data_IF_589285074789
#
_entry.id   IF_589285074789
#
_cell.length_a   1.000
_cell.length_b   1.000
_cell.length_c   1.000
_cell.angle_alpha   90.00
_cell.angle_beta   90.00
_cell.angle_gamma   90.00
#
_symmetry.space_group_name_H-M   'P 1'
#
loop_
_entity.id
_entity.type
_entity.pdbx_description
1 polymer ?
#
# COMPACT_ATOMS: atom_id res chain seq x y z
N UNK A 1 -8.27 -7.46 -18.61
CA UNK A 1 -7.04 -8.00 -20.27
C UNK A 1 -7.12 -6.20 -20.61
N UNK A 2 -5.72 -6.03 -21.45
CA UNK A 2 -5.62 -4.40 -22.21
C UNK A 2 -4.59 -5.14 -23.49
N UNK A 3 -4.90 -4.15 -24.07
CA UNK A 3 -4.35 -4.25 -25.33
C UNK A 3 -2.58 -4.40 -25.15
N UNK A 4 -1.69 -4.99 -25.77
CA UNK A 4 -0.38 -5.20 -25.21
C UNK A 4 -0.31 -3.96 -26.22
N UNK A 5 1.01 -2.90 -25.83
CA UNK A 5 1.65 -2.15 -26.90
C UNK A 5 2.47 -2.67 -28.45
N UNK A 6 3.16 -3.86 -27.51
CA UNK A 6 4.08 -4.89 -28.77
C UNK A 6 3.19 -5.38 -29.38
N UNK A 7 1.89 -5.93 -29.54
CA UNK A 7 1.59 -7.03 -30.63
C UNK A 7 -0.21 -6.72 -30.70
N UNK A 8 -0.46 -6.17 -30.09
CA UNK A 8 -1.65 -5.42 -30.09
C UNK A 8 -3.08 -5.90 -29.82
N UNK A 9 -2.59 -7.27 -29.15
CA UNK A 9 -3.35 -8.05 -28.53
C UNK A 9 -3.87 -8.08 -26.73
N UNK A 10 -5.31 -8.52 -26.76
CA UNK A 10 -5.76 -8.39 -24.82
C UNK A 10 -4.95 -9.47 -24.26
N UNK A 11 -3.70 -9.49 -23.52
CA UNK A 11 -3.24 -10.50 -22.60
C UNK A 11 -3.04 -10.12 -21.40
N UNK A 12 -2.39 -11.01 -20.76
CA UNK A 12 -2.14 -10.59 -19.36
C UNK A 12 -0.79 -10.57 -19.46
N UNK A 13 -0.14 -9.06 -18.65
CA UNK A 13 0.62 -8.56 -18.67
C UNK A 13 0.33 -7.53 -16.97
N UNK A 14 1.38 -6.30 -17.61
CA UNK A 14 1.71 -5.37 -16.43
C UNK A 14 1.60 -4.00 -17.24
N UNK A 15 1.28 -3.03 -16.60
CA UNK A 15 1.38 -1.35 -16.86
C UNK A 15 2.93 -0.47 -16.54
N UNK A 16 3.49 -0.52 -17.77
CA UNK A 16 4.95 0.37 -17.42
C UNK A 16 4.46 1.58 -17.70
N UNK A 17 5.03 2.65 -17.10
CA UNK A 17 5.11 4.15 -16.70
C UNK A 17 5.07 4.49 -15.71
N UNK A 18 4.65 5.88 -14.94
CA UNK A 18 4.71 6.68 -13.73
C UNK A 18 3.22 6.93 -13.34
N UNK A 19 1.84 6.69 -14.28
CA UNK A 19 0.87 7.11 -13.62
C UNK A 19 0.23 6.72 -15.20
N UNK A 20 -1.65 7.34 -14.64
CA UNK A 20 -2.58 7.47 -15.24
C UNK A 20 -2.15 8.06 -16.92
N UNK A 21 -2.44 7.68 -18.09
CA UNK A 21 -2.19 8.42 -18.98
C UNK A 21 -1.33 8.29 -19.81
N UNK A 22 0.08 7.84 -18.70
CA UNK A 22 1.68 7.77 -18.99
C UNK A 22 2.08 6.32 -19.08
N UNK A 23 1.46 5.30 -18.62
CA UNK A 23 1.53 3.99 -18.42
C UNK A 23 0.93 3.16 -19.73
N UNK A 24 2.08 2.34 -20.14
CA UNK A 24 1.44 1.61 -21.35
C UNK A 24 1.60 -0.19 -20.81
N UNK A 25 0.69 -0.64 -21.65
CA UNK A 25 -0.09 -1.99 -20.94
C UNK A 25 1.31 -3.04 -22.03
N UNK A 26 1.72 -4.17 -21.26
CA UNK A 26 3.17 -4.81 -21.80
C UNK A 26 2.80 -6.30 -21.55
N UNK A 27 2.12 -7.08 -22.43
CA UNK A 27 1.99 -8.90 -22.46
C UNK A 27 3.36 -9.26 -21.89
N UNK A 28 3.70 -10.41 -21.42
CA UNK A 28 4.91 -11.06 -20.89
C UNK A 28 5.45 -11.54 -21.98
N UNK A 29 5.34 -11.94 -22.58
CA UNK A 29 6.18 -12.05 -24.42
C UNK A 29 6.48 -10.81 -25.23
N UNK A 30 5.96 -9.56 -25.03
CA UNK A 30 6.61 -8.69 -25.53
C UNK A 30 7.28 -7.56 -24.24
N UNK A 31 7.13 -8.11 -23.37
CA UNK A 31 8.65 -7.31 -22.15
C UNK A 31 9.99 -7.43 -23.12
N UNK A 32 10.48 -5.93 -22.74
CA UNK A 32 12.31 -6.20 -23.05
C UNK A 32 12.71 -6.95 -21.83
N UNK A 33 13.60 -7.26 -22.36
CA UNK A 33 15.23 -7.85 -21.16
C UNK A 33 14.77 -6.73 -19.91
N UNK A 34 14.82 -5.78 -20.32
CA UNK A 34 15.01 -4.69 -19.38
C UNK A 34 13.74 -4.59 -18.07
N UNK A 35 12.79 -4.44 -18.45
CA UNK A 35 11.18 -4.25 -17.94
C UNK A 35 11.33 -5.63 -17.32
N UNK A 36 11.75 -6.88 -17.96
CA UNK A 36 11.23 -8.35 -16.93
C UNK A 36 12.41 -8.34 -15.78
N UNK A 37 13.72 -8.02 -16.17
CA UNK A 37 14.84 -7.93 -14.84
C UNK A 37 14.70 -6.97 -14.27
N UNK A 38 13.68 -5.68 -14.22
CA UNK A 38 13.13 -5.05 -13.30
C UNK A 38 12.08 -5.58 -12.62
N UNK A 39 11.18 -6.43 -12.82
CA UNK A 39 9.96 -6.93 -12.40
C UNK A 39 10.43 -8.22 -11.49
N UNK A 40 11.68 -8.90 -12.15
CA UNK A 40 12.24 -9.92 -11.09
C UNK A 40 12.79 -9.23 -10.27
N UNK A 41 13.60 -8.00 -10.02
CA UNK A 41 14.52 -7.59 -8.96
C UNK A 41 13.12 -6.84 -7.94
N UNK A 42 11.70 -5.95 -8.61
CA UNK A 42 11.19 -5.89 -7.59
C UNK A 42 10.43 -7.27 -7.01
N UNK A 43 10.16 -8.06 -6.96
CA UNK A 43 9.63 -9.44 -6.71
C UNK A 43 10.70 -9.83 -5.91
N UNK A 44 11.75 -9.13 -5.70
CA UNK A 44 12.75 -10.01 -4.65
C UNK A 44 12.87 -9.17 -3.48
N UNK A 45 13.00 -7.49 -3.72
CA UNK A 45 12.77 -6.71 -3.21
C UNK A 45 11.44 -6.91 -2.08
N UNK A 46 10.31 -6.99 -3.35
CA UNK A 46 9.27 -7.30 -1.81
C UNK A 46 9.19 -8.18 -1.01
N UNK A 47 10.27 -9.48 -0.93
CA UNK A 47 10.42 -10.53 0.27
C UNK A 47 10.27 -10.37 1.38
N UNK A 48 11.24 -8.67 1.71
CA UNK A 48 11.11 -8.29 3.21
C UNK A 48 9.80 -7.43 3.41
N UNK A 49 9.22 -6.85 2.45
CA UNK A 49 8.04 -6.11 2.70
C UNK A 49 6.85 -6.77 2.93
N UNK A 50 6.13 -7.53 1.82
CA UNK A 50 5.29 -7.83 1.45
C UNK A 50 4.77 -9.49 1.68
N UNK A 51 3.69 -9.87 1.86
CA UNK A 51 2.91 -10.81 1.68
C UNK A 51 3.23 -11.89 0.71
N UNK A 52 3.41 -13.02 0.36
CA UNK A 52 3.22 -14.13 -0.69
C UNK A 52 2.97 -15.12 -0.60
N UNK A 53 2.19 -15.38 -1.33
CA UNK A 53 1.91 -17.42 -1.43
C UNK A 53 1.96 -17.83 -2.78
N UNK A 54 1.92 -19.31 -3.21
CA UNK A 54 2.05 -20.28 -4.34
C UNK A 54 1.90 -19.03 -5.63
N UNK A 55 1.14 -18.05 -5.75
CA UNK A 55 0.88 -17.03 -6.89
C UNK A 55 1.21 -16.02 -6.74
N UNK A 56 2.51 -15.69 -5.64
CA UNK A 56 3.58 -14.80 -5.55
C UNK A 56 3.38 -13.77 -4.97
N UNK A 57 3.76 -12.60 -5.21
CA UNK A 57 3.81 -11.46 -4.38
C UNK A 57 2.06 -11.09 -4.24
N UNK A 58 1.96 -10.55 -2.99
CA UNK A 58 0.84 -10.01 -2.47
C UNK A 58 0.93 -8.89 -2.92
N UNK A 59 0.86 -7.87 -3.86
CA UNK A 59 0.95 -5.94 -4.32
C UNK A 59 -0.74 -5.53 -3.44
N UNK A 60 -0.16 -4.72 -2.66
CA UNK A 60 -1.24 -3.92 -2.43
C UNK A 60 -2.39 -3.57 -3.63
N UNK A 61 -3.54 -3.47 -4.10
CA UNK A 61 -4.58 -3.10 -4.94
C UNK A 61 -4.18 -4.30 -5.95
N UNK A 62 -4.05 -5.43 -6.04
CA UNK A 62 -3.54 -6.47 -6.87
C UNK A 62 -2.45 -6.15 -7.94
N UNK A 63 -2.28 -6.99 -8.90
CA UNK A 63 -1.30 -7.67 -10.21
C UNK A 63 -1.14 -6.40 -10.89
N UNK A 64 -2.07 -5.48 -11.03
CA UNK A 64 -2.54 -4.39 -12.21
C UNK A 64 -2.30 -3.17 -11.58
N UNK A 65 -1.27 -3.30 -10.51
CA UNK A 65 -0.60 -2.15 -10.00
C UNK A 65 0.57 -1.61 -11.23
N UNK A 66 0.49 -0.36 -11.16
CA UNK A 66 1.86 0.24 -12.46
C UNK A 66 3.20 -0.43 -11.47
N UNK A 67 4.18 -0.79 -12.52
CA UNK A 67 5.52 -1.24 -12.64
C UNK A 67 6.18 -0.17 -11.28
N UNK A 68 6.15 1.15 -12.01
CA UNK A 68 6.51 2.80 -10.61
C UNK A 68 6.15 2.56 -9.56
N UNK A 69 4.65 2.22 -9.51
CA UNK A 69 4.30 2.37 -7.78
C UNK A 69 4.53 1.22 -7.46
N UNK A 70 4.50 0.17 -7.89
CA UNK A 70 5.32 -0.97 -6.89
C UNK A 70 6.84 -0.82 -6.73
N UNK A 71 7.70 0.42 -7.15
CA UNK A 71 9.04 0.49 -6.82
C UNK A 71 9.02 1.86 -5.73
N UNK A 72 8.16 2.26 -6.00
CA UNK A 72 7.67 3.47 -5.36
C UNK A 72 7.27 2.88 -3.74
N UNK A 73 6.65 2.49 -3.42
CA UNK A 73 5.58 1.37 -2.15
C UNK A 73 6.73 0.80 -1.47
N UNK A 74 8.19 -0.02 -2.49
CA UNK A 74 9.22 -0.63 -1.73
C UNK A 74 9.79 0.02 -1.12
N UNK A 75 9.96 1.24 -1.79
CA UNK A 75 11.38 2.30 -1.10
C UNK A 75 10.55 3.33 -0.61
N UNK A 76 9.15 3.59 -0.40
CA UNK A 76 8.59 3.74 0.88
C UNK A 76 8.67 3.34 2.21
N UNK A 77 8.30 1.86 1.87
CA UNK A 77 8.42 1.12 3.59
C UNK A 77 9.86 0.89 3.79
N UNK A 78 10.73 0.66 2.72
CA UNK A 78 11.96 0.63 3.48
C UNK A 78 12.34 2.13 3.55
N UNK A 79 12.26 3.20 3.54
CA UNK A 79 12.53 4.26 4.16
C UNK A 79 11.80 4.54 5.51
N UNK A 80 10.74 3.73 5.83
CA UNK A 80 9.94 3.33 7.19
C UNK A 80 10.42 2.62 7.62
N UNK A 81 11.37 1.84 7.31
CA UNK A 81 11.46 0.18 7.85
C UNK A 81 9.94 -0.57 8.58
N UNK A 82 9.24 -0.94 7.72
CA UNK A 82 7.94 -1.44 7.24
C UNK A 82 7.87 -2.40 6.81
N UNK A 83 7.21 -3.69 7.31
CA UNK A 83 6.58 -4.60 6.30
C UNK A 83 4.95 -4.98 6.72
N UNK A 84 4.66 -5.27 5.48
CA UNK A 84 2.61 -5.55 5.52
C UNK A 84 2.11 -6.47 6.49
N UNK A 85 1.49 -5.88 7.81
CA UNK A 85 0.62 -6.64 8.41
C UNK A 85 -0.66 -6.81 7.63
N UNK A 86 -1.33 -7.73 8.45
CA UNK A 86 -2.83 -8.15 8.03
C UNK A 86 -3.50 -8.18 9.14
N UNK A 87 -4.57 -7.68 9.20
CA UNK A 87 -5.65 -7.53 10.34
C UNK A 87 -7.32 -7.72 9.87
N UNK A 88 -7.76 -8.10 10.46
CA UNK A 88 -9.34 -8.65 10.00
C UNK A 88 -10.15 -7.35 10.22
N UNK A 89 -9.49 -6.46 11.09
CA UNK A 89 -10.44 -4.80 11.17
C UNK A 89 -10.01 -4.36 10.41
N UNK A 90 -11.75 -3.81 10.47
CA UNK A 90 -12.06 -3.00 8.43
C UNK A 90 -11.32 -1.50 8.75
N UNK A 91 -10.99 -1.05 10.02
CA UNK A 91 -10.13 0.45 10.50
C UNK A 91 -8.55 0.41 10.53
N UNK A 92 -8.60 -1.11 10.85
CA UNK A 92 -7.25 -1.58 11.52
C UNK A 92 -6.62 -1.06 12.79
N UNK A 93 -7.49 0.37 13.44
CA UNK A 93 -7.24 1.34 14.26
C UNK A 93 -6.84 -0.09 16.24
N UNK A 94 -7.85 -0.92 16.30
CA UNK A 94 -7.40 -1.49 16.98
C UNK A 94 -6.76 -2.43 17.35
N UNK A 95 -6.40 -2.95 16.01
CA UNK A 95 -5.25 -3.78 15.93
C UNK A 95 -3.83 -2.84 15.42
N UNK A 96 -3.83 -1.96 15.57
CA UNK A 96 -2.87 -0.72 15.79
C UNK A 96 -2.06 -0.26 17.11
N UNK A 97 -3.20 -0.41 18.17
CA UNK A 97 -3.31 0.00 19.30
C UNK A 97 -2.83 -0.97 19.98
N UNK A 98 -3.66 -1.96 20.24
CA UNK A 98 -3.42 -3.04 20.81
C UNK A 98 -2.70 -4.38 20.58
N UNK A 99 -2.28 -4.46 19.02
CA UNK A 99 -1.69 -5.43 18.72
C UNK A 99 -2.34 -6.56 18.24
N UNK A 100 -3.89 -6.18 18.41
CA UNK A 100 -5.14 -7.23 17.67
C UNK A 100 -6.12 -6.99 17.76
N UNK A 101 -7.00 -7.72 17.14
CA UNK A 101 -8.46 -7.13 16.94
C UNK A 101 -9.60 -7.95 16.59
N UNK A 102 -10.80 -7.99 17.70
CA UNK A 102 -11.67 -9.00 16.81
C UNK A 102 -12.51 -8.40 16.12
N UNK A 103 -13.16 -9.16 15.13
CA UNK A 103 -13.92 -8.23 13.79
C UNK A 103 -15.24 -7.23 14.95
N UNK A 104 -16.06 -7.70 16.17
CA UNK A 104 -16.54 -7.17 16.59
C UNK A 104 -16.36 -5.42 17.18
N UNK A 105 -14.89 -5.32 17.14
CA UNK A 105 -14.95 -4.18 17.81
C UNK A 105 -14.96 -2.97 17.04
N UNK A 106 -14.51 -3.92 15.57
CA UNK A 106 -14.35 -2.44 14.47
C UNK A 106 -15.75 -1.80 14.23
N UNK A 107 -15.67 -0.53 14.83
CA UNK A 107 -17.21 0.32 14.13
C UNK A 107 -16.66 1.94 13.53
N UNK A 108 -17.42 1.41 12.53
CA UNK A 108 -17.20 2.63 11.61
C UNK A 108 -15.95 2.53 10.77
N UNK A 109 -16.21 3.39 9.54
CA UNK A 109 -15.09 3.65 8.66
C UNK A 109 -15.83 5.18 8.20
N UNK A 110 -15.01 6.12 8.60
CA UNK A 110 -14.55 7.57 8.37
C UNK A 110 -14.36 7.71 6.32
N UNK A 111 -14.18 9.34 5.66
CA UNK A 111 -14.56 8.63 4.59
C UNK A 111 -13.39 8.47 3.82
N UNK A 112 -12.02 8.62 4.92
CA UNK A 112 -10.55 8.78 5.00
C UNK A 112 -10.36 7.49 4.63
N UNK A 113 -10.65 6.41 5.46
CA UNK A 113 -10.56 5.17 4.79
C UNK A 113 -11.22 4.15 4.04
N UNK A 114 -10.15 4.55 2.83
CA UNK A 114 -10.35 4.41 1.36
C UNK A 114 -8.65 3.88 1.06
N UNK A 115 -8.80 2.47 -0.01
CA UNK A 115 -7.31 2.02 -0.21
C UNK A 115 -6.21 1.74 1.40
N UNK A 116 -6.87 1.32 2.20
CA UNK A 116 -6.29 1.38 3.55
C UNK A 116 -5.24 -0.03 3.51
N UNK A 117 -3.98 -0.38 4.04
CA UNK A 117 -2.99 -0.65 4.35
C UNK A 117 -2.45 -0.71 5.54
N UNK A 118 -2.19 -1.86 6.12
CA UNK A 118 -1.96 -2.01 7.60
C UNK A 118 0.05 -2.43 7.65
N UNK A 119 0.70 -1.72 8.25
CA UNK A 119 2.07 -2.22 8.60
C UNK A 119 2.51 -2.15 9.72
N UNK A 120 3.47 -3.53 10.04
CA UNK A 120 4.28 -3.40 11.08
C UNK A 120 5.68 -3.30 10.94
N UNK A 121 6.47 -2.77 12.46
CA UNK A 121 7.61 -2.57 12.09
C UNK A 121 8.46 -3.46 11.77
N UNK A 122 9.30 -3.42 11.09
CA UNK A 122 10.19 -4.38 11.02
C UNK A 122 11.85 -4.82 11.95
N UNK A 123 11.93 -3.44 12.73
CA UNK A 123 12.63 -3.98 14.04
C UNK A 123 11.40 -4.83 15.49
N UNK A 124 10.30 -4.39 15.39
CA UNK A 124 10.03 -4.87 16.63
C UNK A 124 8.76 -5.54 16.48
N UNK A 125 8.40 -5.62 14.80
CA UNK A 125 7.71 -7.00 14.76
C UNK A 125 5.92 -6.75 15.43
N UNK A 126 5.88 -5.28 15.66
CA UNK A 126 4.61 -5.14 16.61
C UNK A 126 4.42 -4.26 15.41
N UNK A 127 1.98 -3.62 15.34
CA UNK A 127 1.55 -2.90 14.92
C UNK A 127 2.15 -1.09 14.59
N UNK A 128 3.08 -0.97 13.92
CA UNK A 128 3.47 0.73 13.72
C UNK A 128 2.44 1.84 13.00
N UNK A 129 2.04 1.26 12.05
CA UNK A 129 0.88 2.06 11.21
C UNK A 129 -0.64 1.39 10.57
N UNK A 130 -1.51 1.99 10.12
CA UNK A 130 -2.51 2.41 9.13
C UNK A 130 -2.08 3.30 8.09
N UNK A 131 -2.25 2.89 7.19
CA UNK A 131 -2.00 3.81 5.95
C UNK A 131 -3.13 3.97 5.06
N UNK A 132 -3.94 4.91 5.06
CA UNK A 132 -5.05 4.93 3.82
C UNK A 132 -4.42 6.04 2.84
N UNK A 133 -5.01 6.18 1.60
CA UNK A 133 -5.03 6.85 0.07
C UNK A 133 -5.45 7.36 -0.24
N UNK A 134 -6.87 7.58 0.27
CA UNK A 134 -8.21 8.45 -0.21
C UNK A 134 -8.31 9.39 -1.25
N UNK A 135 -8.90 9.36 -2.18
CA UNK A 135 -9.10 10.47 -3.65
C UNK A 135 -9.77 11.62 -2.62
N UNK A 136 -8.88 12.85 -3.16
CA UNK A 136 -9.01 14.01 -2.40
C UNK A 136 -8.14 14.38 -1.58
N UNK A 137 -8.70 15.37 -0.78
CA UNK A 137 -8.05 16.32 0.50
C UNK A 137 -8.90 15.71 1.38
N UNK A 138 -8.93 15.64 2.42
CA UNK A 138 -8.78 14.86 3.83
C UNK A 138 -8.50 16.26 4.86
N UNK A 139 -9.68 16.24 5.86
CA UNK A 139 -9.28 17.45 7.04
C UNK A 139 -8.38 16.66 7.73
N UNK A 140 -7.87 16.95 8.09
CA UNK A 140 -6.49 16.09 9.42
C UNK A 140 -7.42 16.78 10.75
N UNK A 141 -8.46 17.76 11.21
CA UNK A 141 -9.17 17.11 12.45
C UNK A 141 -9.96 16.66 12.31
N UNK A 142 -10.67 16.03 11.54
CA UNK A 142 -12.05 14.52 10.86
C UNK A 142 -10.71 13.74 11.12
N UNK A 143 -9.31 13.34 10.99
CA UNK A 143 -8.41 12.24 11.44
C UNK A 143 -8.22 12.13 12.71
N UNK A 144 -8.09 13.62 13.18
CA UNK A 144 -7.63 13.38 15.02
C UNK A 144 -9.07 12.79 15.56
N UNK A 145 -10.23 13.56 15.03
CA UNK A 145 -11.42 12.97 16.13
C UNK A 145 -11.09 11.58 15.57
N UNK A 146 -11.35 11.08 14.65
CA UNK A 146 -11.40 9.81 14.45
C UNK A 146 -10.63 8.60 15.08
N UNK A 147 -9.70 9.32 15.83
CA UNK A 147 -8.21 8.74 16.55
C UNK A 147 -8.48 8.98 18.27
N UNK A 148 -9.45 9.97 17.85
CA UNK A 148 -9.21 10.38 19.73
C UNK A 148 -9.30 9.33 20.81
N UNK A 149 -10.07 8.45 20.73
CA UNK A 149 -10.20 6.88 21.52
C UNK A 149 -9.25 6.29 21.58
N UNK A 150 -8.26 6.44 20.94
CA UNK A 150 -6.52 5.87 21.02
C UNK A 150 -5.45 6.60 21.13
N UNK A 151 -5.65 6.96 22.54
CA UNK A 151 -4.47 8.02 22.70
C UNK A 151 -3.15 7.21 22.65
N UNK A 152 -2.53 6.08 22.24
CA UNK A 152 -1.35 5.70 21.94
C UNK A 152 -0.89 5.98 20.22
N UNK A 153 -2.21 6.84 19.57
CA UNK A 153 -2.18 6.99 18.01
C UNK A 153 -2.00 8.49 17.61
N UNK A 154 -1.06 8.87 16.72
CA UNK A 154 -0.83 9.90 16.20
C UNK A 154 -1.30 9.98 14.52
N UNK A 155 -1.39 11.07 14.42
CA UNK A 155 -1.98 10.93 12.41
C UNK A 155 -0.99 11.69 11.98
N UNK A 156 -0.70 12.20 10.75
CA UNK A 156 -0.25 12.90 9.62
C UNK A 156 -0.94 12.48 8.48
N UNK A 157 -0.87 13.62 8.00
CA UNK A 157 -2.02 13.74 6.46
C UNK A 157 -1.10 14.61 5.90
N UNK A 158 -0.46 13.87 4.53
CA UNK A 158 1.06 14.30 3.70
C UNK A 158 -0.11 14.72 2.37
N UNK A 159 1.24 14.79 1.38
CA UNK A 159 0.89 14.75 -0.15
C UNK A 159 0.73 14.03 -0.65
N UNK A 160 0.28 13.15 -1.95
CA UNK A 160 0.52 12.02 -2.25
C UNK A 160 1.89 11.17 -2.33
N UNK A 161 1.50 9.83 -1.86
CA UNK A 161 2.34 8.59 -1.85
C UNK A 161 2.37 7.51 -2.45
N UNK A 162 2.89 6.37 -2.23
CA UNK A 162 3.46 5.77 -3.58
C UNK A 162 2.12 5.07 -4.11
N UNK A 163 1.15 5.38 -3.86
CA UNK A 163 0.21 4.77 -4.85
C UNK A 163 0.06 5.67 -6.45
N UNK A 164 0.28 7.70 -5.64
CA UNK A 164 -0.03 7.70 -6.92
C UNK A 164 -1.30 8.71 -7.00
N UNK A 165 -1.95 9.17 -8.71
CA UNK A 165 -2.98 9.18 -8.72
C UNK A 165 -3.91 10.43 -8.10
N UNK A 166 -3.66 11.17 -7.61
CA UNK A 166 -4.05 12.44 -6.55
C UNK A 166 -4.72 12.31 -5.41
N UNK A 167 -4.12 10.98 -5.24
CA UNK A 167 -4.49 10.43 -3.52
C UNK A 167 -3.61 11.36 -2.90
N UNK A 168 -4.00 11.42 -0.89
CA UNK A 168 -3.73 12.43 -0.03
C UNK A 168 -2.93 10.80 0.96
N UNK A 169 -1.95 11.27 1.23
CA UNK A 169 -1.30 9.95 1.90
C UNK A 169 -2.03 10.17 3.58
N UNK A 170 -2.86 9.36 4.44
CA UNK A 170 -3.23 9.26 5.79
C UNK A 170 -2.56 8.35 6.36
N UNK A 171 -1.58 9.27 7.15
CA UNK A 171 -0.82 8.14 8.23
C UNK A 171 -0.96 7.82 9.65
N UNK A 172 -1.76 6.68 10.57
CA UNK A 172 -1.79 6.93 11.43
C UNK A 172 -0.92 6.17 12.22
N UNK A 173 0.09 6.31 13.16
CA UNK A 173 1.04 5.92 13.46
C UNK A 173 0.39 5.00 14.89
N UNK A 174 1.10 4.12 15.67
CA UNK A 174 1.45 4.04 16.63
C UNK A 174 3.03 4.48 17.79
N UNK A 175 2.88 5.80 18.26
CA UNK A 175 3.67 6.02 18.46
C UNK A 175 5.00 5.22 19.35
N UNK A 176 4.54 4.05 19.93
CA UNK A 176 5.39 3.34 21.00
C UNK A 176 5.61 1.94 20.37
N UNK A 177 5.59 2.03 18.94
CA UNK A 177 6.27 1.04 17.73
C UNK A 177 6.70 1.46 16.44
N UNK A 178 6.72 3.16 16.52
CA UNK A 178 7.29 4.11 15.41
C UNK A 178 8.84 3.26 15.41
N UNK A 179 9.46 3.18 13.94
CA UNK A 179 10.47 2.61 13.56
C UNK A 179 11.48 4.20 14.22
#
# INVERSE_FOLDING_TARGET
MYDCEGCGRSRQGLYFGSGIGEAQWWCWSCQSADQKELISSLDDRARGVLDRDADGVHWPYGPNIYVQMRADLLDWAERYDLKIGNTGCQSGLHWLDKGRCAKRECHGKPGFYDHTTTWLSRTTGRPALVFNQPYGQVDPAEVRESISEYPSLTAEVGPESWYGAGTTGVYIWNDGNRP
#
